data_IF_794605674270
#
_entry.id   IF_794605674270
#
_cell.length_a   1.000
_cell.length_b   1.000
_cell.length_c   1.000
_cell.angle_alpha   90.00
_cell.angle_beta   90.00
_cell.angle_gamma   90.00
#
_symmetry.space_group_name_H-M   'P 1'
#
loop_
_entity.id
_entity.type
_entity.pdbx_description
1 polymer ?
#
# COMPACT_ATOMS: atom_id res chain seq x y z
N UNK A 1 14.30 -11.98 -7.48
CA UNK A 1 13.48 -11.94 -8.69
C UNK A 1 13.91 -10.78 -9.58
N UNK A 2 13.31 -10.72 -10.78
CA UNK A 2 13.63 -9.66 -11.73
C UNK A 2 13.51 -8.29 -11.08
N UNK A 3 12.52 -8.14 -10.19
CA UNK A 3 12.32 -6.88 -9.52
C UNK A 3 11.54 -7.03 -8.22
N UNK A 4 12.15 -7.70 -7.26
CA UNK A 4 11.50 -7.92 -5.96
C UNK A 4 11.47 -6.63 -5.14
N UNK A 5 12.34 -5.69 -5.49
CA UNK A 5 12.40 -4.43 -4.78
C UNK A 5 11.22 -3.53 -5.10
N UNK A 6 10.49 -3.87 -6.15
CA UNK A 6 9.32 -3.09 -6.56
C UNK A 6 8.06 -3.58 -5.85
N UNK A 7 8.01 -4.87 -5.57
CA UNK A 7 6.86 -5.46 -4.89
C UNK A 7 6.91 -5.20 -3.39
N UNK A 8 8.11 -5.25 -2.83
CA UNK A 8 8.30 -5.01 -1.40
C UNK A 8 8.10 -3.54 -1.06
N UNK A 9 8.10 -2.69 -2.08
CA UNK A 9 7.92 -1.26 -1.88
C UNK A 9 6.55 -0.81 -2.41
N UNK A 10 6.04 -1.53 -3.40
CA UNK A 10 4.75 -1.20 -3.98
C UNK A 10 3.65 -2.13 -3.46
N UNK A 11 3.84 -3.43 -3.67
CA UNK A 11 2.87 -4.43 -3.21
C UNK A 11 2.87 -4.53 -1.69
N UNK A 12 3.88 -3.93 -1.06
CA UNK A 12 4.00 -3.96 0.39
C UNK A 12 3.60 -2.61 1.00
N UNK A 13 3.97 -1.53 0.31
CA UNK A 13 3.63 -0.19 0.78
C UNK A 13 2.47 0.40 -0.01
N UNK A 14 2.66 0.54 -1.32
CA UNK A 14 1.62 1.09 -2.18
C UNK A 14 0.32 0.32 -2.03
N UNK A 15 0.42 -0.91 -1.55
CA UNK A 15 -0.77 -1.76 -1.36
C UNK A 15 -1.65 -1.21 -0.24
N UNK A 16 -1.03 -0.48 0.68
CA UNK A 16 -1.76 0.10 1.81
C UNK A 16 -2.59 1.30 1.36
N UNK A 17 -3.68 1.02 0.66
CA UNK A 17 -4.56 2.07 0.17
C UNK A 17 -5.96 1.94 0.76
N UNK A 18 -6.26 0.76 1.29
CA UNK A 18 -7.56 0.50 1.89
C UNK A 18 -7.77 1.37 3.13
N UNK A 19 -6.86 1.23 4.11
CA UNK A 19 -6.93 1.99 5.37
C UNK A 19 -6.63 3.47 5.16
N UNK A 20 -6.18 3.81 3.96
CA UNK A 20 -5.86 5.20 3.64
C UNK A 20 -7.10 6.09 3.71
N UNK A 21 -8.26 5.47 3.58
CA UNK A 21 -9.52 6.20 3.63
C UNK A 21 -9.85 6.63 5.06
N UNK A 22 -9.80 5.67 5.98
CA UNK A 22 -10.09 5.95 7.38
C UNK A 22 -8.90 6.63 8.06
N UNK A 23 -7.70 6.31 7.60
CA UNK A 23 -6.48 6.89 8.16
C UNK A 23 -6.44 8.40 7.93
N UNK A 24 -6.90 8.82 6.76
CA UNK A 24 -6.90 10.23 6.43
C UNK A 24 -8.30 10.80 6.26
N UNK A 25 -9.27 10.12 6.86
CA UNK A 25 -10.67 10.57 6.76
C UNK A 25 -10.85 11.93 7.42
N UNK A 26 -9.87 12.34 8.20
CA UNK A 26 -9.93 13.63 8.88
C UNK A 26 -9.77 14.78 7.89
N UNK A 27 -9.13 14.50 6.76
CA UNK A 27 -8.92 15.50 5.72
C UNK A 27 -10.19 15.72 4.91
N UNK A 28 -10.46 16.97 4.56
CA UNK A 28 -11.64 17.31 3.78
C UNK A 28 -11.28 18.20 2.59
#
# INVERSE_FOLDING_TARGET
DIGMGVTYLALLAAFKVRPTFAAGLLLR
#
